data_IF_479349994421
#
_entry.id   IF_479349994421
#
_cell.length_a   1.000
_cell.length_b   1.000
_cell.length_c   1.000
_cell.angle_alpha   90.00
_cell.angle_beta   90.00
_cell.angle_gamma   90.00
#
_symmetry.space_group_name_H-M   'P 1'
#
loop_
_entity.id
_entity.type
_entity.pdbx_description
1 polymer ?
#
# COMPACT_ATOMS: atom_id res chain seq x y z
N UNK A 1 -8.57 -18.81 -3.71
CA UNK A 1 -8.97 -17.65 -3.67
C UNK A 1 -8.55 -16.56 -2.38
N UNK A 2 -8.50 -15.65 -2.49
CA UNK A 2 -8.16 -14.90 -1.32
C UNK A 2 -8.92 -13.60 -1.27
N UNK A 3 -10.48 -13.76 -1.34
CA UNK A 3 -10.80 -12.53 -1.46
C UNK A 3 -10.37 -11.50 -0.17
N UNK A 4 -10.15 -12.12 0.96
CA UNK A 4 -9.64 -11.12 2.00
C UNK A 4 -8.53 -10.45 1.64
N UNK A 5 -7.73 -10.96 1.03
CA UNK A 5 -6.48 -10.24 0.27
C UNK A 5 -6.65 -9.14 -0.15
N UNK A 6 -7.62 -9.38 -1.44
CA UNK A 6 -8.12 -8.55 -2.09
C UNK A 6 -9.12 -7.34 -1.97
N UNK A 7 -9.31 -7.39 -0.88
CA UNK A 7 -10.68 -6.64 -0.39
C UNK A 7 -9.42 -5.77 0.57
N UNK A 8 -8.71 -6.21 1.01
CA UNK A 8 -7.44 -5.10 1.82
C UNK A 8 -6.57 -4.58 0.81
N UNK A 9 -6.63 -5.05 -0.18
CA UNK A 9 -5.44 -4.55 -1.78
C UNK A 9 -6.58 -3.28 -1.67
N UNK A 10 -7.90 -3.51 -2.13
CA UNK A 10 -8.74 -2.69 -2.90
C UNK A 10 -8.95 -1.33 -1.78
N UNK A 11 -8.98 -1.81 -0.63
CA UNK A 11 -9.36 -0.65 0.26
C UNK A 11 -8.11 0.48 0.05
N UNK A 12 -6.86 -0.17 0.18
CA UNK A 12 -5.95 0.57 0.69
C UNK A 12 -5.01 1.17 -0.99
N UNK A 13 -5.86 0.35 -2.16
CA UNK A 13 -6.21 1.34 -3.25
C UNK A 13 -7.15 2.95 -3.38
N UNK A 14 -8.34 2.60 -2.72
CA UNK A 14 -8.97 3.87 -2.35
C UNK A 14 -8.38 4.71 -1.41
N UNK A 15 -7.22 4.82 -0.60
CA UNK A 15 -6.93 5.20 0.26
C UNK A 15 -5.27 6.11 -0.35
N UNK A 16 -5.31 5.67 -1.90
CA UNK A 16 -4.27 6.20 -2.40
C UNK A 16 -3.04 5.84 -2.54
N UNK A 17 -3.22 3.80 -2.56
CA UNK A 17 -2.00 3.34 -2.62
C UNK A 17 -2.45 2.72 -4.23
N UNK A 18 -2.55 3.00 -4.93
CA UNK A 18 -2.83 2.57 -6.38
C UNK A 18 -1.31 2.76 -7.44
N UNK A 19 -1.30 1.90 -8.17
CA UNK A 19 -0.66 2.01 -9.52
C UNK A 19 -0.24 2.95 -10.16
N UNK A 20 1.02 4.41 -10.27
CA UNK A 20 0.83 5.32 -10.74
C UNK A 20 0.82 6.89 -9.78
N UNK A 21 0.01 6.46 -8.47
CA UNK A 21 -0.28 7.74 -7.79
C UNK A 21 1.15 8.13 -6.65
N UNK A 22 1.17 9.15 -6.79
CA UNK A 22 2.28 9.52 -5.30
C UNK A 22 2.43 9.90 -4.28
N UNK A 23 2.93 9.32 -3.25
CA UNK A 23 2.25 9.27 -1.55
C UNK A 23 3.72 9.88 -1.48
N UNK A 24 3.92 10.09 0.33
CA UNK A 24 4.31 10.16 1.24
C UNK A 24 4.75 9.55 2.30
N UNK A 25 5.57 8.66 2.36
CA UNK A 25 5.84 7.95 3.67
C UNK A 25 7.04 7.73 3.85
N UNK A 26 6.63 7.48 5.73
CA UNK A 26 8.65 7.92 6.00
C UNK A 26 9.25 8.78 5.60
N UNK A 27 8.46 9.68 5.97
CA UNK A 27 9.26 11.09 5.15
C UNK A 27 9.38 11.37 3.76
N UNK A 28 9.81 10.16 3.32
CA UNK A 28 10.02 10.04 1.39
C UNK A 28 8.82 10.38 0.82
N UNK A 29 8.80 10.81 -0.21
CA UNK A 29 8.20 11.08 -1.38
C UNK A 29 8.21 9.75 -2.18
N UNK A 30 7.55 9.28 -3.09
CA UNK A 30 7.28 8.12 -3.69
C UNK A 30 6.13 8.37 -4.99
N UNK A 31 6.56 7.60 -5.79
CA UNK A 31 5.65 7.14 -6.41
C UNK A 31 5.44 6.07 -7.15
N UNK A 32 4.22 5.60 -6.96
CA UNK A 32 3.88 4.28 -6.85
C UNK A 32 4.08 3.29 -8.06
N UNK A 33 4.76 1.88 -8.19
CA UNK A 33 4.72 1.28 -9.63
C UNK A 33 3.58 -0.07 -9.69
N UNK A 34 3.36 -0.01 -8.52
CA UNK A 34 2.26 -1.27 -8.57
C UNK A 34 1.20 -0.87 -7.42
N UNK A 35 -0.18 -2.20 -7.81
CA UNK A 35 -0.52 -1.80 -6.84
C UNK A 35 0.00 -2.21 -5.56
N UNK A 36 -1.09 -2.40 -4.12
CA UNK A 36 -0.43 -3.19 -3.05
C UNK A 36 0.03 -4.11 -2.94
N UNK A 37 0.06 -5.28 -2.40
CA UNK A 37 -0.13 -6.51 -2.59
C UNK A 37 0.58 -7.47 -1.45
N UNK A 38 0.13 -8.22 -0.53
CA UNK A 38 0.33 -8.83 0.39
C UNK A 38 1.46 -10.13 0.32
N UNK A 39 2.22 -10.01 1.53
CA UNK A 39 3.40 -10.62 1.26
C UNK A 39 3.74 -11.43 2.92
N UNK A 40 3.73 -13.05 3.01
CA UNK A 40 3.24 -13.44 4.12
C UNK A 40 1.94 -13.47 4.69
N UNK A 41 1.36 -13.32 5.61
CA UNK A 41 0.58 -13.16 6.20
C UNK A 41 -0.43 -11.75 5.92
N UNK A 42 0.43 -10.82 7.04
CA UNK A 42 -0.29 -9.94 7.25
C UNK A 42 0.70 -8.74 6.62
N UNK A 43 1.59 -8.90 6.19
CA UNK A 43 2.28 -7.81 5.56
C UNK A 43 2.47 -7.49 3.74
N UNK A 44 1.94 -5.96 3.91
CA UNK A 44 1.49 -5.42 2.56
C UNK A 44 2.64 -3.98 1.99
N UNK A 45 3.06 -4.71 0.74
CA UNK A 45 4.10 -4.01 0.19
C UNK A 45 3.64 -3.48 -0.79
N UNK A 46 4.64 -1.93 -1.59
CA UNK A 46 4.14 -1.60 -2.82
C UNK A 46 5.00 -1.77 -3.34
N UNK A 47 5.45 -1.91 -4.87
CA UNK A 47 6.53 -1.57 -5.51
C UNK A 47 6.68 0.20 -5.41
N UNK A 48 7.62 0.94 -5.21
CA UNK A 48 7.59 2.03 -5.88
C UNK A 48 9.25 2.86 -6.18
N UNK A 49 9.00 3.87 -6.82
CA UNK A 49 10.30 4.87 -6.69
C UNK A 49 10.37 5.75 -6.09
N UNK A 50 11.80 6.15 -5.34
CA UNK A 50 11.97 7.28 -4.58
C UNK A 50 12.27 8.58 -5.51
N UNK A 51 11.47 9.65 -5.18
CA UNK A 51 11.55 10.47 -6.00
C UNK A 51 13.09 11.35 -5.86
N UNK A 52 13.44 11.39 -4.89
CA UNK A 52 15.22 11.70 -4.61
C UNK A 52 16.36 11.03 -5.58
N UNK A 53 16.25 9.92 -4.89
CA UNK A 53 17.21 9.06 -5.36
C UNK A 53 16.82 8.88 -7.09
N UNK A 54 15.25 8.16 -7.23
CA UNK A 54 15.00 7.66 -8.69
C UNK A 54 15.59 6.09 -8.10
N UNK A 55 15.53 5.65 -7.33
CA UNK A 55 16.03 4.23 -6.86
C UNK A 55 14.32 3.34 -6.97
N UNK A 56 14.72 2.72 -7.31
CA UNK A 56 13.06 1.52 -7.13
C UNK A 56 13.47 0.86 -6.04
N UNK A 57 12.25 0.96 -4.58
CA UNK A 57 12.28 -0.10 -4.10
C UNK A 57 10.75 -0.96 -3.79
N UNK A 58 10.93 -1.49 -2.92
CA UNK A 58 10.28 -2.67 -2.51
C UNK A 58 9.77 -1.65 -1.22
N UNK A 59 8.27 -1.04 -0.77
CA UNK A 59 8.21 -0.43 0.17
C UNK A 59 7.12 -1.26 0.64
N UNK A 60 6.92 -1.15 2.57
CA UNK A 60 6.01 -1.79 3.25
C UNK A 60 4.95 -0.77 3.09
N UNK A 61 3.90 -1.07 3.61
CA UNK A 61 2.81 0.21 3.66
C UNK A 61 2.94 -0.02 5.37
N UNK A 62 2.51 1.34 6.00
CA UNK A 62 2.67 1.51 7.84
C UNK A 62 1.84 0.21 8.01
N UNK A 63 2.09 -0.39 9.18
CA UNK A 63 0.84 -0.63 9.88
C UNK A 63 -0.33 -0.25 10.59
N UNK A 64 -0.10 1.00 10.61
CA UNK A 64 -1.58 1.92 11.08
C UNK A 64 -2.46 2.04 9.97
N UNK A 65 -1.87 2.48 9.15
CA UNK A 65 -2.53 2.56 7.92
C UNK A 65 -3.38 1.23 7.16
N UNK A 66 -2.75 -0.11 7.39
CA UNK A 66 -3.41 -1.49 7.05
C UNK A 66 -4.24 -1.72 7.93
N UNK A 67 -4.08 -1.15 9.79
CA UNK A 67 -5.15 -1.14 10.09
C UNK A 67 -6.22 -0.40 9.87
N UNK A 68 -6.07 1.04 9.19
CA UNK A 68 -6.96 1.47 9.25
C UNK A 68 -8.05 1.00 7.94
N UNK A 69 -7.86 0.68 7.13
CA UNK A 69 -8.01 -0.15 5.67
C UNK A 69 -8.66 -1.25 6.30
N UNK A 70 -8.42 -1.82 7.26
CA UNK A 70 -9.28 -3.52 7.86
C UNK A 70 -10.39 -2.88 8.15
N UNK A 71 -10.18 -1.99 9.25
CA UNK A 71 -11.13 -1.48 9.62
C UNK A 71 -12.33 -0.99 9.66
N UNK A 72 -12.06 -0.48 8.09
CA UNK A 72 -13.14 0.33 7.65
C UNK A 72 -14.54 -0.79 7.14
N UNK A 73 -14.19 -2.17 7.16
CA UNK A 73 -15.33 -3.15 7.09
C UNK A 73 -16.41 -3.29 7.80
N UNK A 74 -15.95 -2.71 9.09
CA UNK A 74 -16.70 -2.80 10.17
C UNK A 74 -17.61 -1.47 10.47
N UNK A 75 -17.29 -0.73 9.51
CA UNK A 75 -17.94 0.68 10.30
C UNK A 75 -19.05 1.18 9.60
N UNK A 76 -20.04 -0.29 9.11
CA UNK A 76 -21.02 -0.49 8.36
C UNK A 76 -22.46 -0.13 9.22
#
# INVERSE_FOLDING_TARGET
MTSHNSRLCERLKRLGFAQENRMKLYGEEFELLSDPFVVGNDVVFVDAIERKSRQQRRVRIPLPIVHMANSERTAA
#
